data_IF_943656462123
#
_entry.id   IF_943656462123
#
_cell.length_a   1.000
_cell.length_b   1.000
_cell.length_c   1.000
_cell.angle_alpha   90.00
_cell.angle_beta   90.00
_cell.angle_gamma   90.00
#
_symmetry.space_group_name_H-M   'P 1'
#
loop_
_entity.id
_entity.type
_entity.pdbx_description
1 polymer ?
#
# COMPACT_ATOMS: atom_id res chain seq x y z
N UNK A 1 9.64 5.35 12.57
CA UNK A 1 9.56 4.09 12.13
C UNK A 1 8.32 5.10 10.80
N UNK A 2 8.61 5.28 9.62
CA UNK A 2 7.75 5.93 8.80
C UNK A 2 7.45 4.83 7.70
N UNK A 3 6.13 4.84 8.04
CA UNK A 3 5.69 3.98 6.39
C UNK A 3 5.27 4.32 5.30
N UNK A 4 5.39 3.87 4.09
CA UNK A 4 5.26 4.63 2.78
C UNK A 4 4.01 3.82 2.06
N UNK A 5 3.14 4.29 1.80
CA UNK A 5 2.38 3.03 0.28
C UNK A 5 2.92 3.22 -0.99
N UNK A 6 2.74 2.29 -1.46
CA UNK A 6 3.37 1.46 -3.06
C UNK A 6 2.20 1.27 -3.38
N UNK A 7 1.95 1.27 -4.89
CA UNK A 7 1.23 0.54 -5.69
C UNK A 7 1.94 -0.21 -6.18
N UNK A 8 1.73 -2.10 -6.82
CA UNK A 8 2.49 -2.81 -7.06
C UNK A 8 1.72 -3.46 -8.08
N UNK A 9 2.46 -3.44 -9.47
CA UNK A 9 1.35 -3.58 -10.76
C UNK A 9 1.34 -4.66 -11.12
N UNK A 10 0.65 -5.43 -12.20
CA UNK A 10 0.79 -7.11 -12.24
C UNK A 10 2.08 -7.81 -12.55
N UNK A 11 2.99 -6.74 -13.29
CA UNK A 11 4.62 -6.65 -13.80
C UNK A 11 5.09 -6.89 -12.45
N UNK A 12 4.88 -6.16 -11.49
CA UNK A 12 5.54 -6.13 -9.45
C UNK A 12 6.22 -4.79 -9.92
N UNK A 13 5.91 -3.90 -10.85
CA UNK A 13 6.22 -2.34 -10.54
C UNK A 13 5.93 -1.48 -9.60
N UNK A 14 6.74 -0.99 -8.70
CA UNK A 14 6.50 -0.38 -7.50
C UNK A 14 6.19 0.79 -7.59
N UNK A 15 4.93 1.73 -7.49
CA UNK A 15 4.90 3.08 -7.51
C UNK A 15 4.72 3.48 -5.90
N UNK A 16 5.79 4.47 -5.16
CA UNK A 16 5.73 4.64 -3.79
C UNK A 16 4.75 6.25 -4.67
N UNK A 17 3.50 6.23 -3.45
CA UNK A 17 2.70 7.11 -3.73
C UNK A 17 3.03 8.76 -2.25
N UNK A 18 4.04 9.26 -3.08
CA UNK A 18 4.58 10.14 -2.50
C UNK A 18 3.39 11.22 -1.88
N UNK A 19 2.18 11.07 -2.39
CA UNK A 19 1.24 12.09 -2.31
C UNK A 19 0.35 11.61 -0.77
N UNK A 20 0.88 10.12 -0.27
CA UNK A 20 -0.22 10.08 0.48
C UNK A 20 0.76 9.97 2.19
N UNK A 21 2.28 10.84 2.03
CA UNK A 21 2.50 11.25 3.26
C UNK A 21 2.87 9.74 3.93
N UNK A 22 4.66 9.73 4.49
CA UNK A 22 5.07 8.91 5.37
C UNK A 22 4.22 8.64 6.46
N UNK A 23 3.59 7.73 7.14
CA UNK A 23 2.87 7.75 8.13
C UNK A 23 3.72 7.18 9.61
N UNK A 24 3.88 7.89 10.57
CA UNK A 24 4.39 7.05 11.81
C UNK A 24 3.66 6.07 12.34
N UNK A 25 2.43 5.53 11.95
CA UNK A 25 1.45 4.67 12.47
C UNK A 25 0.95 3.92 11.71
N UNK A 26 1.56 2.73 12.09
CA UNK A 26 1.42 1.45 11.32
C UNK A 26 0.03 1.03 11.03
N UNK A 27 -0.88 1.08 12.00
CA UNK A 27 -1.81 0.97 11.50
C UNK A 27 -2.85 2.04 10.33
N UNK A 28 -2.45 3.29 10.61
CA UNK A 28 -2.71 4.40 9.66
C UNK A 28 -2.83 4.40 7.96
N UNK A 29 -1.09 2.95 8.27
CA UNK A 29 -0.66 2.45 6.92
C UNK A 29 -1.48 1.71 6.14
N UNK A 30 -1.82 0.50 7.25
CA UNK A 30 -2.59 -0.65 6.81
C UNK A 30 -4.00 0.04 6.09
N UNK A 31 -4.62 0.59 7.47
CA UNK A 31 -5.96 1.34 6.61
C UNK A 31 -6.16 1.75 5.74
N UNK A 32 -5.09 2.69 5.41
CA UNK A 32 -5.13 3.70 4.01
C UNK A 32 -4.82 2.33 2.68
N UNK A 33 -3.99 1.39 2.62
CA UNK A 33 -3.32 0.51 2.12
C UNK A 33 -4.71 -0.40 1.93
N UNK A 34 -5.67 -0.79 3.14
CA UNK A 34 -7.07 -1.45 2.91
C UNK A 34 -7.93 -0.47 1.67
N UNK A 35 -7.85 0.60 2.32
CA UNK A 35 -9.47 1.82 1.89
C UNK A 35 -8.75 1.66 0.07
N UNK A 36 -7.05 1.87 -0.01
CA UNK A 36 -6.79 1.75 -1.71
C UNK A 36 -6.86 0.67 -2.54
N UNK A 37 -6.87 -0.96 -1.72
CA UNK A 37 -7.51 -1.79 -2.63
C UNK A 37 -8.48 -2.16 -3.03
N UNK A 38 -9.53 -1.49 -1.68
CA UNK A 38 -10.76 -1.50 -1.79
C UNK A 38 -11.49 -0.67 -2.60
N UNK A 39 -11.15 0.49 -3.12
CA UNK A 39 -11.50 1.22 -3.94
C UNK A 39 -10.74 1.13 -5.47
N UNK A 40 -9.96 0.16 -5.70
CA UNK A 40 -8.97 -0.53 -6.73
C UNK A 40 -10.45 -1.27 -7.36
N UNK A 41 -10.40 -2.38 -6.06
CA UNK A 41 -11.41 -3.68 -6.77
C UNK A 41 -13.12 -3.10 -7.05
N UNK A 42 -13.44 -1.93 -6.44
CA UNK A 42 -14.30 -1.15 -6.80
C UNK A 42 -14.30 -0.17 -8.04
N UNK A 43 -13.20 0.24 -8.49
CA UNK A 43 -13.68 0.88 -9.55
C UNK A 43 -12.89 -0.20 -10.67
N UNK A 44 -12.24 -1.33 -10.26
CA UNK A 44 -11.08 -2.30 -11.57
C UNK A 44 -11.10 -3.14 -11.12
N UNK A 45 -12.22 -4.23 -10.84
CA UNK A 45 -11.99 -5.69 -9.97
C UNK A 45 -11.07 -6.51 -10.87
N UNK A 46 -10.66 -6.38 -11.92
CA UNK A 46 -9.63 -7.25 -12.56
C UNK A 46 -8.52 -6.55 -12.74
N UNK A 47 -8.43 -5.81 -12.15
CA UNK A 47 -6.69 -5.05 -11.70
C UNK A 47 -5.97 -6.21 -10.62
N UNK A 48 -4.85 -6.14 -11.14
CA UNK A 48 -3.93 -7.22 -10.22
C UNK A 48 -3.26 -6.10 -9.61
N UNK A 49 -3.06 -4.81 -10.02
CA UNK A 49 -2.64 -3.92 -9.09
C UNK A 49 -3.04 -4.40 -7.35
N UNK A 50 -1.76 -4.34 -6.30
CA UNK A 50 -2.13 -3.55 -5.54
C UNK A 50 -1.95 -2.86 -4.57
N UNK A 51 -2.20 -2.45 -3.99
CA UNK A 51 -1.32 -1.53 -2.53
C UNK A 51 -0.80 -2.29 -1.25
N UNK A 52 0.42 -1.60 -1.47
CA UNK A 52 0.89 -2.18 0.12
C UNK A 52 1.83 -1.30 1.04
N UNK A 53 2.13 -1.12 1.89
CA UNK A 53 2.78 -0.27 2.99
C UNK A 53 4.27 -0.71 3.13
N UNK A 54 5.17 0.00 3.12
CA UNK A 54 6.72 -0.84 3.74
C UNK A 54 7.43 0.06 4.33
N UNK A 55 8.07 -0.04 5.75
CA UNK A 55 9.21 0.51 6.68
C UNK A 55 9.80 1.28 5.87
N UNK A 56 10.60 2.23 6.61
CA UNK A 56 12.09 2.59 5.89
C UNK A 56 13.21 1.95 5.39
N UNK A 57 13.28 0.52 5.98
CA UNK A 57 14.18 -0.42 5.71
C UNK A 57 13.38 -1.75 3.89
N UNK A 58 12.18 -0.85 4.02
CA UNK A 58 12.24 -1.83 2.69
C UNK A 58 11.07 -2.71 2.55
N UNK A 59 10.35 -3.13 4.12
CA UNK A 59 9.93 -4.59 4.66
C UNK A 59 8.63 -3.97 4.15
N UNK A 60 7.79 -5.03 3.43
CA UNK A 60 6.12 -5.08 3.57
C UNK A 60 5.45 -5.47 4.60
N UNK A 61 4.80 -4.48 5.47
CA UNK A 61 3.60 -4.07 6.55
C UNK A 61 2.54 -5.36 6.16
N UNK A 62 2.95 -6.88 6.33
CA UNK A 62 2.08 -7.70 6.47
C UNK A 62 0.99 -7.58 7.40
N UNK A 63 -0.11 -7.41 7.90
CA UNK A 63 -1.15 -7.66 8.39
C UNK A 63 -1.03 -9.39 9.25
N UNK A 64 -0.71 -9.13 10.45
CA UNK A 64 -0.35 -10.47 11.09
C UNK A 64 -1.58 -10.97 11.15
N UNK A 65 -1.51 -11.95 9.79
CA UNK A 65 -3.07 -13.28 10.33
C UNK A 65 -3.07 -13.91 11.85
#
# INVERSE_FOLDING_TARGET
MAWSIYRVDADGHEIQLTTVGATSSKERALEKVRMYNDRLQSSDPDSLDRFIARDEKGRELKSAS
#
